data_IF_768774710694
#
_entry.id   IF_768774710694
#
_cell.length_a   1.000
_cell.length_b   1.000
_cell.length_c   1.000
_cell.angle_alpha   90.00
_cell.angle_beta   90.00
_cell.angle_gamma   90.00
#
_symmetry.space_group_name_H-M   'P 1'
#
loop_
_entity.id
_entity.type
_entity.pdbx_description
1 polymer ?
#
# COMPACT_ATOMS: atom_id res chain seq x y z
N UNK A 1 16.94 12.23 10.92
CA UNK A 1 16.04 11.61 11.15
C UNK A 1 15.18 11.81 9.77
N UNK A 2 14.54 11.33 9.01
CA UNK A 2 14.19 11.19 7.47
C UNK A 2 12.75 11.53 7.76
N UNK A 3 11.53 12.92 7.67
CA UNK A 3 10.50 13.44 7.74
C UNK A 3 10.26 13.51 6.49
N UNK A 4 9.24 12.69 6.00
CA UNK A 4 8.29 12.70 4.95
C UNK A 4 7.17 14.04 4.71
N UNK A 5 6.68 15.04 3.62
CA UNK A 5 6.39 15.58 3.58
C UNK A 5 4.74 15.11 4.28
N UNK A 6 3.95 16.65 4.62
CA UNK A 6 3.19 16.92 5.28
C UNK A 6 2.03 16.26 3.56
N UNK A 7 1.21 15.86 4.25
CA UNK A 7 -0.15 14.91 3.27
C UNK A 7 -1.04 16.13 3.21
N UNK A 8 -1.36 16.42 1.86
CA UNK A 8 -2.20 17.70 1.43
C UNK A 8 -3.28 17.33 0.64
N UNK A 9 -4.41 17.79 0.64
CA UNK A 9 -5.96 17.63 -0.38
C UNK A 9 -5.35 17.40 -1.80
N UNK A 10 -6.19 16.49 -2.54
CA UNK A 10 -5.18 16.08 -4.09
C UNK A 10 -4.31 15.18 -3.76
N UNK A 11 -3.52 14.97 -3.15
CA UNK A 11 -2.40 14.12 -3.05
C UNK A 11 -3.03 12.73 -3.07
N UNK A 12 -1.98 11.64 -3.94
CA UNK A 12 -2.26 10.42 -3.62
C UNK A 12 -1.99 9.10 -2.45
N UNK A 13 -2.84 8.63 -1.93
CA UNK A 13 -2.41 7.60 -1.05
C UNK A 13 -2.40 6.31 -2.09
N UNK A 14 -1.43 5.49 -1.95
CA UNK A 14 -1.42 4.19 -2.77
C UNK A 14 -1.91 2.78 -1.23
N UNK A 15 -2.47 2.18 -1.20
CA UNK A 15 -3.15 1.45 -0.80
C UNK A 15 -2.73 -0.26 -1.12
N UNK A 16 -2.15 -1.30 -0.63
CA UNK A 16 -1.28 -2.66 -0.74
C UNK A 16 -1.40 -3.44 0.31
N UNK A 17 -1.56 -4.25 -0.02
CA UNK A 17 -1.94 -5.70 0.53
C UNK A 17 -0.37 -6.38 1.28
N UNK A 18 -0.07 -6.60 2.04
CA UNK A 18 1.37 -7.04 3.03
C UNK A 18 0.98 -8.33 3.18
N UNK A 19 -0.42 -8.66 3.55
CA UNK A 19 -0.44 -9.71 4.61
C UNK A 19 -1.62 -10.26 3.53
N UNK A 20 -3.20 -9.97 5.16
CA UNK A 20 -4.29 -10.73 4.33
C UNK A 20 -4.77 -10.10 3.41
N UNK A 21 -6.02 -10.91 2.62
CA UNK A 21 -5.90 -10.26 1.12
C UNK A 21 -7.73 -9.60 1.33
N UNK A 22 -7.71 -8.96 2.71
CA UNK A 22 -8.77 -8.22 3.13
C UNK A 22 -9.50 -7.38 1.36
N UNK A 23 -8.78 -6.73 0.50
CA UNK A 23 -9.25 -6.21 -0.67
C UNK A 23 -10.52 -7.02 -1.51
N UNK A 24 -10.23 -8.59 -1.61
CA UNK A 24 -10.66 -9.60 -1.81
C UNK A 24 -12.20 -10.03 -0.95
N UNK A 25 -11.23 -10.32 0.30
CA UNK A 25 -12.65 -11.33 1.17
C UNK A 25 -13.39 -10.06 1.92
N UNK A 26 -13.01 -9.24 1.98
CA UNK A 26 -13.66 -7.77 2.30
C UNK A 26 -14.27 -6.62 1.62
N UNK A 27 -14.47 -6.85 0.51
CA UNK A 27 -14.53 -5.76 -0.69
C UNK A 27 -15.42 -4.61 -0.39
N UNK A 28 -16.72 -5.55 0.28
CA UNK A 28 -18.23 -3.39 0.42
C UNK A 28 -17.11 -3.31 1.86
N UNK A 29 -16.42 -3.12 2.78
CA UNK A 29 -15.59 -2.35 3.67
C UNK A 29 -14.33 -1.70 2.80
N UNK A 30 -13.65 -2.82 2.15
CA UNK A 30 -12.36 -1.64 1.52
C UNK A 30 -13.02 -0.82 0.36
N UNK A 31 -14.46 -0.91 -0.32
CA UNK A 31 -14.53 -0.25 -1.35
C UNK A 31 -15.27 1.45 -0.42
N UNK A 32 -15.87 1.08 0.91
CA UNK A 32 -15.98 1.94 1.67
C UNK A 32 -14.87 3.05 2.38
N UNK A 33 -14.18 2.03 2.49
CA UNK A 33 -12.53 2.75 2.87
C UNK A 33 -12.27 3.76 2.05
N UNK A 34 -12.09 3.50 1.08
CA UNK A 34 -11.71 3.77 -0.24
C UNK A 34 -12.55 5.19 -0.43
N UNK A 35 -13.81 5.17 -1.22
CA UNK A 35 -14.44 6.27 -0.97
C UNK A 35 -14.63 7.46 0.39
N UNK A 36 -14.08 6.75 1.45
CA UNK A 36 -14.10 7.93 2.52
C UNK A 36 -12.78 9.13 2.68
N UNK A 37 -11.91 8.02 2.00
CA UNK A 37 -10.56 8.96 1.52
C UNK A 37 -11.06 9.76 0.41
N UNK A 38 -11.31 9.47 -0.45
CA UNK A 38 -11.70 10.14 -1.89
C UNK A 38 -12.83 11.61 -1.51
N UNK A 39 -13.47 11.20 -0.62
CA UNK A 39 -14.71 12.00 -0.07
C UNK A 39 -13.62 13.36 0.83
N UNK A 40 -12.49 13.04 1.29
CA UNK A 40 -11.62 13.80 1.95
C UNK A 40 -10.68 14.71 1.05
N UNK A 41 -11.11 13.94 -0.27
CA UNK A 41 -10.07 14.91 -1.38
C UNK A 41 -9.24 14.61 -2.29
N UNK A 42 -8.48 13.16 -1.11
CA UNK A 42 -7.31 11.87 -2.21
C UNK A 42 -7.52 11.33 -3.22
N UNK A 43 -6.67 11.36 -3.64
CA UNK A 43 -6.20 10.08 -4.83
C UNK A 43 -6.05 8.51 -4.56
N UNK A 44 -6.70 7.86 -4.72
CA UNK A 44 -6.67 6.59 -4.41
C UNK A 44 -6.13 5.88 -5.33
N UNK A 45 -4.47 5.07 -4.77
CA UNK A 45 -3.93 4.02 -5.94
C UNK A 45 -4.37 3.00 -5.59
N UNK A 46 -4.32 1.83 -6.18
CA UNK A 46 -4.72 0.87 -6.34
C UNK A 46 -3.36 0.21 -6.60
N UNK A 47 -2.52 -1.02 -5.35
CA UNK A 47 -1.52 -1.37 -5.59
C UNK A 47 -1.67 -2.92 -6.49
N UNK A 48 -1.03 -3.53 -7.20
CA UNK A 48 -1.15 -4.50 -8.05
C UNK A 48 -1.66 -5.84 -7.71
N UNK A 49 -1.57 -6.32 -6.04
CA UNK A 49 -2.73 -6.99 -5.71
C UNK A 49 -3.88 -6.48 -5.13
N UNK A 50 -4.21 -5.75 -5.24
CA UNK A 50 -6.21 -5.41 -5.21
C UNK A 50 -6.47 -6.18 -5.28
N UNK A 51 -7.82 -6.94 -5.23
CA UNK A 51 -8.77 -7.88 -5.35
C UNK A 51 -8.28 -9.42 -5.75
N UNK A 52 -6.70 -9.75 -5.58
CA UNK A 52 -6.18 -10.63 -5.11
C UNK A 52 -6.68 -11.61 -4.01
N UNK A 53 -5.87 -12.82 -4.16
CA UNK A 53 -6.27 -13.85 -3.11
C UNK A 53 -5.61 -14.97 -3.43
N UNK A 54 -4.41 -15.13 -2.31
CA UNK A 54 -4.03 -16.49 -2.19
C UNK A 54 -3.97 -17.52 -1.13
N UNK A 55 -5.07 -17.64 -0.48
CA UNK A 55 -6.11 -18.03 0.53
C UNK A 55 -5.96 -17.28 2.05
N UNK A 56 -4.57 -17.51 2.73
CA UNK A 56 -4.87 -16.27 3.81
C UNK A 56 -3.69 -15.66 3.72
N UNK A 57 -2.79 -15.05 2.54
CA UNK A 57 -2.77 -13.88 1.96
C UNK A 57 -3.12 -13.27 0.46
N UNK A 58 -2.49 -12.08 0.03
CA UNK A 58 -2.91 -11.47 -1.13
C UNK A 58 -2.08 -12.01 -2.18
N UNK A 59 -0.83 -12.48 -2.38
CA UNK A 59 -0.26 -13.06 -2.80
C UNK A 59 0.94 -13.96 -2.57
N UNK A 60 2.32 -14.13 -2.91
CA UNK A 60 3.76 -14.73 -2.87
C UNK A 60 4.17 -13.55 -1.86
N UNK A 61 5.43 -14.29 -1.44
CA UNK A 61 6.48 -12.81 -0.91
C UNK A 61 7.08 -12.10 -1.88
N UNK A 62 7.59 -12.96 -3.18
CA UNK A 62 8.10 -11.83 -4.40
C UNK A 62 7.25 -10.73 -4.64
N UNK A 63 6.01 -11.24 -5.18
CA UNK A 63 4.29 -10.35 -5.48
C UNK A 63 4.50 -9.28 -4.33
N UNK A 64 3.84 -9.83 -3.28
CA UNK A 64 4.12 -8.45 -2.25
C UNK A 64 5.02 -7.35 -1.88
N UNK A 65 6.09 -7.99 -1.99
CA UNK A 65 7.45 -7.03 -1.92
C UNK A 65 7.45 -6.09 -3.81
N UNK A 66 6.99 -7.12 -4.65
CA UNK A 66 6.80 -6.03 -5.64
C UNK A 66 5.67 -5.04 -5.92
N UNK A 67 4.64 -5.44 -5.44
CA UNK A 67 3.30 -4.13 -5.51
C UNK A 67 4.31 -3.37 -4.00
N UNK A 68 4.61 -3.33 -3.06
CA UNK A 68 5.59 -2.20 -2.36
C UNK A 68 6.33 -1.47 -2.91
N UNK A 69 7.50 -2.22 -3.58
CA UNK A 69 8.14 -1.54 -4.63
C UNK A 69 7.80 -0.79 -5.24
N UNK A 70 6.69 -0.98 -6.25
CA UNK A 70 6.43 -0.60 -7.54
C UNK A 70 5.65 0.49 -6.78
N UNK A 71 5.15 0.79 -5.60
CA UNK A 71 4.58 2.42 -4.81
C UNK A 71 5.48 3.06 -4.44
N UNK A 72 6.69 2.19 -3.69
CA UNK A 72 8.03 3.04 -3.20
C UNK A 72 8.76 4.17 -4.28
N UNK A 73 8.67 3.69 -6.01
CA UNK A 73 9.25 3.66 -7.21
C UNK A 73 8.36 5.10 -7.76
N UNK A 74 6.97 4.87 -7.42
CA UNK A 74 6.27 5.78 -8.04
C UNK A 74 6.00 7.30 -7.31
N UNK A 75 6.72 8.35 -7.90
CA UNK A 75 7.10 9.62 -7.54
C UNK A 75 5.58 10.14 -6.87
N UNK A 76 4.60 9.64 -7.48
CA UNK A 76 3.41 10.74 -7.19
C UNK A 76 2.04 10.50 -6.18
N UNK A 77 3.48 9.20 -5.73
CA UNK A 77 2.51 8.43 -4.51
C UNK A 77 3.30 9.56 -3.33
N UNK A 78 2.37 9.97 -2.08
CA UNK A 78 2.82 10.81 -0.94
C UNK A 78 3.17 10.00 0.49
N UNK A 79 1.58 8.87 0.21
CA UNK A 79 1.42 8.07 1.05
C UNK A 79 1.10 6.42 0.65
N UNK A 80 2.04 5.51 1.27
CA UNK A 80 2.06 4.37 1.10
C UNK A 80 0.80 3.65 2.35
N UNK A 81 -0.22 3.08 2.30
CA UNK A 81 -0.97 2.64 3.13
C UNK A 81 -1.14 1.38 2.94
N UNK A 82 -0.80 0.26 4.01
CA UNK A 82 -1.72 -0.71 4.48
C UNK A 82 -3.11 -1.50 4.23
N UNK A 83 -3.96 -2.16 3.37
CA UNK A 83 -5.28 -2.05 3.29
C UNK A 83 -5.43 -2.83 4.68
N UNK A 84 -4.87 -3.50 4.67
CA UNK A 84 -4.66 -4.16 6.47
C UNK A 84 -3.43 -5.22 6.69
N UNK A 85 -3.44 -5.82 8.01
CA UNK A 85 -2.36 -6.32 8.43
C UNK A 85 -2.31 -8.15 8.24
N UNK A 86 -2.09 -8.37 9.32
CA UNK A 86 -2.20 -9.93 9.74
C UNK A 86 -1.18 -10.74 9.75
N UNK A 87 -0.14 -11.67 9.34
CA UNK A 87 0.75 -12.64 9.91
C UNK A 87 2.16 -12.27 9.26
N UNK A 88 2.12 -12.00 8.11
CA UNK A 88 3.15 -12.54 7.45
C UNK A 88 4.02 -11.63 6.15
N UNK A 89 3.65 -10.29 6.79
CA UNK A 89 4.24 -8.92 6.52
C UNK A 89 6.21 -8.99 6.33
N UNK A 90 6.53 -9.26 7.43
CA UNK A 90 7.84 -9.63 7.51
C UNK A 90 8.59 -10.46 6.80
N UNK A 91 7.57 -10.96 6.21
CA UNK A 91 8.57 -11.84 4.92
C UNK A 91 8.86 -11.14 3.56
N UNK A 92 8.64 -9.68 3.65
CA UNK A 92 8.88 -8.50 2.70
C UNK A 92 10.25 -8.31 3.17
N UNK A 93 10.59 -8.17 4.13
CA UNK A 93 11.38 -7.07 4.61
C UNK A 93 13.00 -7.80 4.06
N UNK A 94 13.36 -8.84 3.65
CA UNK A 94 14.62 -8.64 2.81
C UNK A 94 14.49 -8.20 1.38
N UNK A 95 13.21 -7.91 0.99
CA UNK A 95 12.83 -7.64 -0.60
C UNK A 95 12.63 -6.06 -0.91
N UNK A 96 12.30 -5.31 0.67
CA UNK A 96 12.20 -3.96 0.33
C UNK A 96 12.90 -3.39 -0.40
N UNK A 97 12.78 -2.24 -1.13
CA UNK A 97 14.05 -1.14 -1.53
C UNK A 97 13.91 0.06 -0.70
N UNK A 98 14.91 -0.64 0.27
CA UNK A 98 14.90 0.40 1.49
C UNK A 98 16.04 1.78 0.71
N UNK A 99 16.69 1.46 -0.24
CA UNK A 99 17.61 2.64 -1.28
C UNK A 99 16.38 3.26 -1.73
N UNK A 100 15.67 3.31 -2.38
CA UNK A 100 14.77 3.77 -3.11
C UNK A 100 13.54 4.54 -1.77
N UNK A 101 13.47 4.18 -0.86
CA UNK A 101 12.32 4.51 0.08
C UNK A 101 13.02 6.13 0.63
N UNK A 102 14.89 5.54 0.92
CA UNK A 102 15.26 6.53 1.88
C UNK A 102 15.55 7.86 0.43
N UNK A 103 15.61 7.67 -0.94
CA UNK A 103 16.11 8.66 -2.05
C UNK A 103 14.26 9.43 -1.80
N UNK A 104 13.76 8.73 -1.58
CA UNK A 104 11.98 9.55 -1.49
C UNK A 104 11.37 9.19 -0.70
N UNK A 105 11.56 10.06 0.78
CA UNK A 105 10.79 9.49 1.74
C UNK A 105 8.96 9.53 1.32
N UNK A 106 8.42 8.84 1.81
CA UNK A 106 6.66 8.62 1.99
C UNK A 106 6.51 8.54 3.26
N UNK A 107 5.13 9.01 3.31
CA UNK A 107 4.37 8.82 4.73
C UNK A 107 4.12 6.46 4.50
N UNK A 108 4.39 6.23 5.50
CA UNK A 108 4.22 4.70 5.39
C UNK A 108 3.09 4.30 6.67
#
# INVERSE_FOLDING_TARGET
>A
MIVPEKLRVGDTIAVFSPSSPATATAKKRYMRGKMYLEEKGFKILEGSLTGKSDFYRSGTIKERAHELNELIHNKDVKCIMAAIGGMNSNSLLPYVDYEALVKNPKRL
#
